data_IF_313187830815
#
_entry.id   IF_313187830815
#
_cell.length_a   1.000
_cell.length_b   1.000
_cell.length_c   1.000
_cell.angle_alpha   90.00
_cell.angle_beta   90.00
_cell.angle_gamma   90.00
#
_symmetry.space_group_name_H-M   'P 1'
#
loop_
_entity.id
_entity.type
_entity.pdbx_description
1 polymer ?
#
# COMPACT_ATOMS: atom_id res chain seq x y z
N UNK A 1 1.10 7.33 6.92
CA UNK A 1 0.31 6.09 6.65
C UNK A 1 -1.30 6.84 6.39
N UNK A 2 -0.94 6.67 4.95
CA UNK A 2 -2.36 7.87 4.05
C UNK A 2 -3.56 6.08 3.76
N UNK A 3 -5.06 6.60 3.90
CA UNK A 3 -6.19 5.76 3.94
C UNK A 3 -6.68 5.82 2.56
N UNK A 4 -6.62 5.07 1.24
CA UNK A 4 -7.26 5.44 0.62
C UNK A 4 -8.44 4.34 0.41
N UNK A 5 -9.96 4.94 -0.70
CA UNK A 5 -10.32 3.65 -1.08
C UNK A 5 -10.19 2.56 -1.84
N UNK A 6 -10.43 1.96 -2.21
CA UNK A 6 -10.73 0.61 -3.42
C UNK A 6 -10.64 1.12 -4.69
N UNK A 7 -11.41 2.11 -4.81
CA UNK A 7 -11.80 2.59 -6.36
C UNK A 7 -11.01 3.68 -6.41
N UNK A 8 -10.57 4.47 -5.67
CA UNK A 8 -9.51 5.35 -5.83
C UNK A 8 -8.05 4.81 -6.31
N UNK A 9 -7.68 3.65 -5.50
CA UNK A 9 -6.79 2.84 -5.92
C UNK A 9 -6.75 1.93 -6.60
N UNK A 10 -7.80 1.72 -7.72
CA UNK A 10 -8.12 1.25 -8.95
C UNK A 10 -7.56 1.92 -10.00
N UNK A 11 -8.68 3.80 -9.95
CA UNK A 11 -7.98 4.19 -10.91
C UNK A 11 -6.55 5.03 -10.90
N UNK A 12 -5.69 5.05 -9.87
CA UNK A 12 -4.97 5.58 -9.79
C UNK A 12 -3.50 4.40 -9.34
N UNK A 13 -3.97 3.29 -9.71
CA UNK A 13 -2.85 2.20 -9.40
C UNK A 13 -1.53 2.23 -9.44
N UNK A 14 -0.73 2.43 -10.52
CA UNK A 14 0.82 2.39 -10.37
C UNK A 14 0.98 3.88 -9.49
N UNK A 15 0.64 5.14 -9.74
CA UNK A 15 1.01 6.13 -8.53
C UNK A 15 1.03 5.83 -7.24
N UNK A 16 -0.05 4.93 -6.88
CA UNK A 16 -0.10 4.37 -5.22
C UNK A 16 0.99 3.37 -4.89
N UNK A 17 1.19 2.82 -6.00
CA UNK A 17 2.06 1.24 -5.86
C UNK A 17 3.68 2.21 -5.70
N UNK A 18 3.82 3.13 -6.56
CA UNK A 18 5.14 4.01 -6.91
C UNK A 18 5.49 4.98 -4.80
N UNK A 19 4.22 5.71 -4.62
CA UNK A 19 4.28 5.73 -2.92
C UNK A 19 4.42 4.83 -2.21
N UNK A 20 3.53 4.05 -2.28
CA UNK A 20 4.16 2.96 -1.15
C UNK A 20 5.51 2.51 -1.44
N UNK A 21 6.24 2.08 -2.27
CA UNK A 21 7.51 1.59 -2.92
C UNK A 21 8.28 2.77 -2.05
N UNK A 22 8.49 4.21 -2.45
CA UNK A 22 8.89 5.18 -1.83
C UNK A 22 8.95 5.36 -0.55
N UNK A 23 8.39 4.68 0.37
CA UNK A 23 8.70 3.93 2.46
C UNK A 23 7.39 4.75 2.56
N UNK A 24 6.40 4.75 1.95
CA UNK A 24 5.28 5.42 2.53
C UNK A 24 3.99 4.16 2.59
N UNK A 25 3.58 3.57 3.32
CA UNK A 25 2.66 2.84 3.83
C UNK A 25 1.25 3.43 3.02
N UNK A 26 0.39 2.85 2.50
CA UNK A 26 -0.78 2.92 2.31
C UNK A 26 -1.77 2.28 2.52
N UNK A 27 -2.83 2.38 3.42
CA UNK A 27 -4.02 1.59 3.55
C UNK A 27 -5.26 1.96 2.50
N UNK A 28 -5.33 0.17 2.15
CA UNK A 28 -6.50 0.43 1.44
C UNK A 28 -7.86 0.09 1.65
N UNK A 29 -9.04 0.75 1.65
CA UNK A 29 -10.60 0.25 2.27
C UNK A 29 -11.25 0.03 1.60
N UNK A 30 -12.40 -0.26 1.90
CA UNK A 30 -13.89 -0.28 1.15
C UNK A 30 -15.07 -0.49 1.96
N UNK A 31 -16.01 0.36 1.27
CA UNK A 31 -17.06 0.36 2.42
C UNK A 31 -16.71 0.71 3.74
N UNK A 32 -15.57 1.77 3.96
CA UNK A 32 -15.11 1.75 5.19
C UNK A 32 -14.24 0.81 5.99
N UNK A 33 -14.13 -0.42 5.46
CA UNK A 33 -13.76 -1.31 6.00
C UNK A 33 -12.25 -1.73 5.58
N UNK A 34 -10.95 -1.57 6.37
CA UNK A 34 -9.61 -2.09 6.05
C UNK A 34 -9.59 -3.20 4.98
N UNK A 35 -9.01 -3.01 3.87
CA UNK A 35 -8.78 -4.45 3.37
C UNK A 35 -7.25 -4.73 3.29
N UNK A 36 -6.49 -3.44 2.78
CA UNK A 36 -4.72 -4.33 3.03
C UNK A 36 -4.15 -2.72 3.79
N UNK A 37 -2.91 -3.06 3.72
CA UNK A 37 -1.74 -2.28 3.61
C UNK A 37 -0.65 -2.70 3.09
N UNK A 38 -0.25 -1.41 2.20
CA UNK A 38 0.69 -1.48 0.64
C UNK A 38 1.69 -1.05 1.06
N UNK A 39 3.10 -1.88 1.81
CA UNK A 39 4.64 -1.20 2.09
C UNK A 39 5.50 -1.76 0.87
N UNK A 40 6.54 -1.19 0.97
CA UNK A 40 7.66 -1.40 0.11
C UNK A 40 7.92 -2.95 0.15
N UNK A 41 8.50 -3.60 -0.77
CA UNK A 41 8.76 -5.33 -0.18
C UNK A 41 10.23 -4.80 0.84
N UNK A 42 9.91 -5.61 1.53
CA UNK A 42 10.38 -5.92 2.56
C UNK A 42 11.97 -6.93 2.15
N UNK A 43 13.37 -5.90 2.18
CA UNK A 43 14.14 -7.09 1.21
C UNK A 43 14.55 -8.83 2.11
N UNK A 44 13.83 -9.31 1.10
CA UNK A 44 13.44 -10.76 2.16
C UNK A 44 15.24 -11.33 2.79
N UNK A 45 16.25 -10.75 1.88
CA UNK A 45 17.82 -10.72 2.71
C UNK A 45 17.72 -10.61 4.39
N UNK A 46 17.19 -9.28 4.92
CA UNK A 46 17.08 -9.41 5.71
C UNK A 46 16.02 -9.98 7.07
N UNK A 47 14.92 -11.13 6.23
CA UNK A 47 14.28 -11.40 7.33
C UNK A 47 14.83 -12.97 7.42
N UNK A 48 15.65 -13.50 7.12
CA UNK A 48 16.67 -14.69 7.26
C UNK A 48 17.75 -14.68 8.76
N UNK A 49 16.85 -15.12 9.84
CA UNK A 49 17.70 -14.65 10.93
C UNK A 49 17.15 -15.66 11.58
#
# INVERSE_FOLDING_TARGET
MQTINISDFRANLLSYLEKANAGKPISVTSNGKLLTTIAPPVNQRAAAK
#
